data_IF_489459032433
#
_entry.id   IF_489459032433
#
_cell.length_a   1.000
_cell.length_b   1.000
_cell.length_c   1.000
_cell.angle_alpha   90.00
_cell.angle_beta   90.00
_cell.angle_gamma   90.00
#
_symmetry.space_group_name_H-M   'P 1'
#
loop_
_entity.id
_entity.type
_entity.pdbx_description
1 polymer ?
#
# COMPACT_ATOMS: atom_id res chain seq x y z
N UNK A 1 15.68 -39.37 4.30
CA UNK A 1 14.09 -39.35 3.89
C UNK A 1 13.57 -38.48 4.36
N UNK A 2 13.02 -37.44 4.43
CA UNK A 2 12.49 -36.24 4.75
C UNK A 2 10.89 -36.92 4.87
N UNK A 3 10.58 -37.21 5.93
CA UNK A 3 8.66 -37.71 6.17
C UNK A 3 8.07 -36.71 5.43
N UNK A 4 7.58 -36.88 4.82
CA UNK A 4 6.98 -36.00 3.57
C UNK A 4 5.85 -34.99 4.50
N UNK A 5 5.79 -34.24 4.52
CA UNK A 5 4.46 -33.42 5.18
C UNK A 5 2.96 -34.01 4.39
N UNK A 6 2.32 -34.77 5.00
CA UNK A 6 0.83 -35.49 4.70
C UNK A 6 -0.06 -34.47 4.14
N UNK A 7 0.15 -33.21 4.40
CA UNK A 7 -0.56 -31.71 4.62
C UNK A 7 -0.31 -30.21 4.48
N UNK A 8 -0.54 -29.97 3.55
CA UNK A 8 -0.16 -28.46 3.44
C UNK A 8 -0.38 -27.75 4.97
N UNK A 9 -1.26 -27.94 5.23
CA UNK A 9 -1.49 -26.85 6.60
C UNK A 9 -0.19 -27.18 7.88
N UNK A 10 0.47 -28.71 7.60
CA UNK A 10 1.38 -28.94 8.39
C UNK A 10 2.97 -28.19 8.09
N UNK A 11 2.88 -27.86 6.79
CA UNK A 11 4.02 -27.09 5.73
C UNK A 11 4.35 -25.76 6.46
N UNK A 12 2.97 -25.29 6.79
CA UNK A 12 3.07 -24.08 6.78
C UNK A 12 2.86 -23.97 8.32
N UNK A 13 2.78 -24.33 8.99
CA UNK A 13 2.98 -24.67 10.18
C UNK A 13 4.10 -24.92 10.87
N UNK A 14 4.98 -25.64 10.49
CA UNK A 14 5.73 -26.47 10.35
C UNK A 14 7.42 -25.62 11.19
N UNK A 15 7.93 -25.06 12.56
CA UNK A 15 8.82 -25.01 13.08
C UNK A 15 10.05 -25.27 12.25
N UNK A 16 10.05 -26.61 11.56
CA UNK A 16 11.27 -27.33 11.01
C UNK A 16 11.56 -26.83 9.78
N UNK A 17 12.37 -25.84 8.96
CA UNK A 17 13.05 -25.01 8.30
C UNK A 17 12.96 -26.56 6.88
N UNK A 18 13.52 -27.18 7.41
CA UNK A 18 13.25 -28.44 6.08
C UNK A 18 11.77 -28.83 5.67
N UNK A 19 10.98 -28.96 6.24
CA UNK A 19 10.03 -29.28 6.17
C UNK A 19 8.77 -27.64 5.41
N UNK A 20 9.29 -26.75 6.28
CA UNK A 20 8.79 -24.96 5.80
C UNK A 20 9.20 -24.77 4.49
N UNK A 21 10.38 -25.30 4.02
CA UNK A 21 11.12 -24.10 3.25
C UNK A 21 10.26 -24.97 1.61
N UNK A 22 10.06 -26.09 1.94
CA UNK A 22 9.52 -27.12 0.86
C UNK A 22 8.65 -26.19 -0.16
N UNK A 23 9.14 -26.23 -1.39
CA UNK A 23 8.42 -25.56 -2.46
C UNK A 23 7.23 -26.30 -2.41
N UNK A 24 5.70 -25.12 -3.11
CA UNK A 24 4.53 -26.22 -3.33
C UNK A 24 4.59 -27.53 -4.30
N UNK A 25 5.70 -26.91 -5.30
CA UNK A 25 5.24 -27.28 -6.42
C UNK A 25 6.35 -28.98 -6.05
N UNK A 26 7.24 -29.21 -5.35
CA UNK A 26 7.97 -30.42 -4.79
C UNK A 26 6.56 -31.28 -3.99
N UNK A 27 6.19 -30.89 -3.03
CA UNK A 27 4.89 -30.77 -2.62
C UNK A 27 3.10 -31.58 -3.85
N UNK A 28 3.18 -30.97 -4.36
CA UNK A 28 2.27 -30.80 -5.46
C UNK A 28 2.59 -32.27 -6.56
N UNK A 29 3.44 -32.00 -6.88
CA UNK A 29 3.85 -33.37 -8.68
C UNK A 29 3.20 -34.43 -8.34
N UNK A 30 3.40 -35.09 -7.42
CA UNK A 30 3.03 -36.80 -7.22
C UNK A 30 1.43 -36.69 -6.94
N UNK A 31 0.38 -35.56 -6.32
CA UNK A 31 -0.73 -35.57 -5.76
C UNK A 31 -1.63 -35.42 -6.78
N UNK A 32 -2.88 -36.53 -6.75
CA UNK A 32 -4.13 -36.51 -7.21
C UNK A 32 -4.50 -35.17 -7.06
N UNK A 33 -5.62 -35.59 -8.09
CA UNK A 33 -6.90 -34.00 -8.03
C UNK A 33 -7.82 -34.61 -6.74
N UNK A 34 -8.10 -35.88 -6.64
CA UNK A 34 -9.15 -36.09 -4.55
C UNK A 34 -7.71 -35.29 -3.73
N UNK A 35 -6.52 -35.57 -3.64
CA UNK A 35 -5.56 -35.20 -2.85
C UNK A 35 -5.21 -33.05 -2.83
N UNK A 36 -5.64 -33.32 -4.00
CA UNK A 36 -5.59 -30.94 -4.30
C UNK A 36 -6.86 -30.64 -3.76
N UNK A 37 -7.82 -31.34 -4.06
CA UNK A 37 -9.38 -30.82 -3.71
C UNK A 37 -9.35 -31.04 -2.01
N UNK A 38 -8.86 -31.67 -1.39
CA UNK A 38 -9.07 -32.00 0.00
C UNK A 38 -8.47 -31.07 0.96
N UNK A 39 -7.04 -30.96 -0.06
CA UNK A 39 -6.67 -29.73 0.54
C UNK A 39 -6.38 -28.42 0.80
N UNK A 40 -7.02 -27.85 -0.17
CA UNK A 40 -7.63 -26.54 -0.66
C UNK A 40 -9.00 -26.49 0.13
N UNK A 41 -9.77 -27.37 0.55
CA UNK A 41 -10.84 -27.46 1.51
C UNK A 41 -9.77 -26.92 2.87
N UNK A 42 -9.01 -27.89 3.20
CA UNK A 42 -8.71 -27.97 4.38
C UNK A 42 -7.68 -26.64 4.50
N UNK A 43 -7.43 -25.77 3.55
CA UNK A 43 -6.72 -24.47 3.60
C UNK A 43 -7.77 -23.04 3.61
N UNK A 44 -8.60 -23.49 3.15
CA UNK A 44 -10.09 -22.22 2.87
C UNK A 44 -10.17 -22.58 4.49
N UNK A 45 -10.45 -23.64 5.23
CA UNK A 45 -11.17 -23.33 6.42
C UNK A 45 -9.98 -22.87 7.66
N UNK A 46 -8.36 -23.79 6.58
CA UNK A 46 -7.95 -23.18 7.94
C UNK A 46 -7.37 -21.67 7.80
N UNK A 47 -7.43 -20.74 7.10
CA UNK A 47 -7.20 -19.47 6.61
C UNK A 47 -8.76 -18.28 7.27
N UNK A 48 -9.70 -19.67 7.45
CA UNK A 48 -10.34 -18.99 8.16
C UNK A 48 -10.37 -18.81 9.55
N UNK A 49 -10.12 -19.80 10.05
CA UNK A 49 -9.91 -20.24 11.75
C UNK A 49 -8.74 -19.97 12.42
N UNK A 50 -7.54 -19.54 11.61
CA UNK A 50 -6.06 -19.53 12.31
C UNK A 50 -6.11 -17.68 12.78
N UNK A 51 -5.52 -17.90 13.75
CA UNK A 51 -5.35 -16.41 14.36
C UNK A 51 -4.36 -15.42 13.61
N UNK A 52 -3.31 -16.33 13.32
CA UNK A 52 -1.73 -15.97 13.08
C UNK A 52 -1.83 -15.19 11.43
N UNK A 53 -1.57 -14.10 10.67
CA UNK A 53 -1.54 -13.67 10.38
C UNK A 53 -0.69 -14.00 8.38
N UNK A 54 0.27 -14.41 9.04
CA UNK A 54 1.27 -14.83 8.44
C UNK A 54 0.22 -16.58 8.04
N UNK A 55 0.31 -17.53 8.65
CA UNK A 55 -0.34 -18.55 8.33
C UNK A 55 -1.13 -18.70 7.22
N UNK A 56 -2.42 -17.33 7.63
CA UNK A 56 -3.47 -16.95 7.27
C UNK A 56 -3.03 -16.70 5.31
N UNK A 57 -2.37 -15.53 5.37
CA UNK A 57 -1.56 -15.97 4.19
C UNK A 57 -1.27 -16.08 3.10
N UNK A 58 -0.28 -17.15 3.85
CA UNK A 58 0.54 -17.91 3.38
C UNK A 58 -0.70 -19.25 3.02
N UNK A 59 -1.61 -19.65 3.87
CA UNK A 59 -2.93 -20.38 2.81
C UNK A 59 -3.36 -19.89 1.85
N UNK A 60 -3.50 -18.38 1.92
CA UNK A 60 -3.99 -17.82 0.97
C UNK A 60 -3.24 -18.04 -0.42
N UNK A 61 -2.10 -17.80 -0.72
CA UNK A 61 -1.30 -17.65 -1.29
C UNK A 61 -0.92 -19.04 -2.01
N UNK A 62 -0.97 -20.25 -1.34
CA UNK A 62 -0.90 -21.96 -1.51
C UNK A 62 -1.94 -21.93 -2.13
N UNK A 63 -3.36 -21.86 -1.86
CA UNK A 63 -4.63 -21.30 -2.78
C UNK A 63 -4.52 -20.98 -3.90
N UNK A 64 -4.33 -19.82 -4.17
CA UNK A 64 -3.95 -19.16 -5.30
C UNK A 64 -3.00 -20.04 -6.52
N UNK A 65 -1.79 -20.21 -6.13
CA UNK A 65 -0.72 -21.15 -6.65
C UNK A 65 -1.41 -22.59 -7.02
N UNK A 66 -2.08 -23.17 -6.45
CA UNK A 66 -2.40 -24.18 -6.06
C UNK A 66 -3.81 -24.27 -7.43
N UNK A 67 -4.88 -23.67 -7.23
CA UNK A 67 -6.03 -23.12 -8.24
C UNK A 67 -5.21 -22.68 -9.67
N UNK A 68 -3.94 -22.08 -9.76
CA UNK A 68 -4.02 -21.24 -10.69
C UNK A 68 -2.62 -22.42 -11.43
N UNK A 69 -1.91 -23.13 -11.33
CA UNK A 69 -0.71 -23.93 -11.46
C UNK A 69 -1.16 -25.74 -11.28
N UNK A 70 -1.32 -25.69 -10.66
CA UNK A 70 -1.46 -26.69 -10.31
C UNK A 70 -2.51 -27.88 -10.80
N UNK A 71 -3.54 -27.32 -10.24
CA UNK A 71 -5.25 -27.92 -10.61
C UNK A 71 -5.32 -27.74 -11.91
N UNK A 72 -4.88 -27.16 -13.08
CA UNK A 72 -5.56 -26.79 -14.09
C UNK A 72 -5.26 -28.40 -14.95
N UNK A 73 -3.76 -28.82 -14.68
CA UNK A 73 -3.55 -29.82 -15.87
C UNK A 73 -3.74 -31.13 -15.14
N UNK A 74 -4.32 -31.24 -14.11
CA UNK A 74 -5.36 -32.54 -13.59
C UNK A 74 -6.87 -32.41 -14.01
N UNK A 75 -7.30 -31.35 -14.32
CA UNK A 75 -9.01 -31.17 -15.10
C UNK A 75 -8.96 -31.63 -16.36
N UNK A 76 -10.06 -32.50 -16.43
CA UNK A 76 -10.68 -33.19 -17.49
C UNK A 76 -10.75 -32.02 -18.44
N UNK A 77 -10.56 -32.06 -19.72
CA UNK A 77 -10.61 -31.00 -20.80
C UNK A 77 -12.18 -30.04 -20.35
N UNK A 78 -12.53 -29.18 -19.73
CA UNK A 78 -14.17 -28.73 -20.15
C UNK A 78 -13.82 -27.48 -19.87
N UNK A 79 -14.51 -26.51 -20.89
CA UNK A 79 -15.32 -25.49 -20.77
C UNK A 79 -16.36 -24.95 -19.54
N UNK A 80 -15.69 -24.81 -18.37
CA UNK A 80 -16.52 -24.22 -17.46
C UNK A 80 -17.42 -23.17 -17.27
N UNK A 81 -18.18 -23.21 -16.57
CA UNK A 81 -19.37 -20.99 -16.95
C UNK A 81 -18.40 -21.26 -15.35
N UNK A 82 -18.28 -19.64 -15.48
CA UNK A 82 -17.82 -18.73 -14.36
C UNK A 82 -19.18 -17.81 -13.80
N UNK A 83 -19.89 -18.22 -12.68
CA UNK A 83 -21.12 -17.75 -12.21
C UNK A 83 -20.92 -16.10 -12.08
N UNK A 84 -21.98 -15.75 -12.86
CA UNK A 84 -22.10 -14.26 -13.33
C UNK A 84 -21.91 -13.13 -11.27
N UNK A 85 -23.18 -13.80 -10.75
CA UNK A 85 -23.12 -13.01 -9.48
C UNK A 85 -21.76 -13.10 -8.23
N UNK A 86 -20.68 -14.24 -8.70
CA UNK A 86 -19.59 -14.28 -8.06
C UNK A 86 -18.76 -13.65 -8.81
N UNK A 87 -18.54 -13.40 -10.19
CA UNK A 87 -17.24 -12.42 -11.07
C UNK A 87 -17.75 -11.17 -10.80
N UNK A 88 -19.57 -10.99 -10.63
CA UNK A 88 -19.44 -9.37 -10.36
C UNK A 88 -19.27 -8.87 -8.16
N UNK A 89 -19.07 -9.91 -8.11
CA UNK A 89 -18.30 -9.49 -6.02
C UNK A 89 -16.76 -9.67 -6.42
N UNK A 90 -16.07 -10.49 -7.42
CA UNK A 90 -15.07 -10.15 -8.17
C UNK A 90 -14.60 -8.88 -8.02
N UNK A 91 -15.30 -7.93 -9.17
CA UNK A 91 -14.96 -6.91 -9.61
C UNK A 91 -15.12 -5.85 -8.41
N UNK A 92 -16.34 -6.11 -7.57
CA UNK A 92 -17.13 -4.85 -6.40
C UNK A 92 -15.67 -5.48 -4.98
N UNK A 93 -14.86 -5.91 -5.40
CA UNK A 93 -13.40 -6.18 -4.43
C UNK A 93 -14.58 -7.36 -3.07
N UNK A 94 -15.37 -7.88 -2.91
CA UNK A 94 -16.38 -8.97 -2.28
C UNK A 94 -15.81 -10.40 -2.44
N UNK A 95 -14.13 -10.25 -1.74
CA UNK A 95 -13.29 -11.79 -2.57
C UNK A 95 -13.69 -12.66 -1.78
N UNK A 96 -14.16 -12.69 -0.26
CA UNK A 96 -14.82 -13.82 0.78
C UNK A 96 -15.93 -14.07 -0.15
N UNK A 97 -17.04 -13.09 -0.60
CA UNK A 97 -18.45 -13.91 -1.24
C UNK A 97 -18.20 -14.43 -2.50
N UNK A 98 -17.30 -14.03 -3.40
CA UNK A 98 -16.83 -14.70 -4.68
C UNK A 98 -16.25 -15.94 -4.40
N UNK A 99 -15.17 -16.12 -3.73
CA UNK A 99 -14.89 -17.30 -3.37
C UNK A 99 -16.12 -18.20 -3.16
N UNK A 100 -16.99 -18.16 -2.01
CA UNK A 100 -17.81 -19.08 -1.14
C UNK A 100 -19.44 -19.65 -2.62
N UNK A 101 -19.02 -18.17 -3.83
CA UNK A 101 -20.18 -19.05 -4.88
C UNK A 101 -19.13 -19.72 -5.79
N UNK A 102 -17.91 -19.45 -6.35
CA UNK A 102 -17.10 -20.37 -6.86
C UNK A 102 -16.83 -21.52 -6.49
N UNK A 103 -16.45 -21.45 -5.14
CA UNK A 103 -16.51 -22.93 -4.03
C UNK A 103 -17.53 -24.12 -4.64
N UNK A 104 -19.05 -23.23 -4.36
CA UNK A 104 -20.36 -23.99 -4.28
C UNK A 104 -20.75 -24.38 -5.67
N UNK A 105 -20.35 -23.30 -6.65
CA UNK A 105 -20.03 -23.77 -8.68
C UNK A 105 -19.45 -25.11 -8.09
N UNK A 106 -18.94 -25.35 -8.14
CA UNK A 106 -17.65 -26.44 -8.26
C UNK A 106 -17.59 -27.47 -7.17
N UNK A 107 -18.81 -27.58 -5.80
CA UNK A 107 -19.48 -28.47 -5.60
C UNK A 107 -20.20 -29.09 -6.85
N UNK A 108 -20.93 -28.23 -7.09
CA UNK A 108 -22.31 -28.95 -7.75
C UNK A 108 -22.15 -29.41 -9.16
N UNK A 109 -20.60 -28.46 -9.80
CA UNK A 109 -20.60 -28.75 -11.53
C UNK A 109 -19.27 -29.66 -11.57
N UNK A 110 -18.99 -29.84 -10.35
CA UNK A 110 -17.53 -30.47 -10.36
C UNK A 110 -16.14 -29.40 -11.04
N UNK A 111 -14.68 -29.62 -10.76
CA UNK A 111 -13.56 -28.46 -11.09
C UNK A 111 -13.77 -28.16 -12.35
N UNK A 112 -13.29 -26.87 -12.98
CA UNK A 112 -13.25 -26.39 -14.10
C UNK A 112 -11.86 -25.51 -14.61
N UNK A 113 -11.41 -25.08 -15.59
CA UNK A 113 -10.24 -24.01 -15.66
C UNK A 113 -11.13 -22.77 -15.45
N UNK A 114 -12.44 -22.23 -16.02
CA UNK A 114 -12.58 -21.46 -15.05
C UNK A 114 -13.38 -21.07 -14.23
N UNK A 115 -13.59 -22.41 -13.07
CA UNK A 115 -13.60 -21.84 -11.65
C UNK A 115 -12.59 -21.64 -11.16
N UNK A 116 -11.31 -22.61 -11.26
CA UNK A 116 -10.33 -22.72 -11.18
C UNK A 116 -9.66 -21.14 -10.76
N UNK A 117 -9.61 -20.54 -12.29
CA UNK A 117 -8.67 -19.13 -12.88
C UNK A 117 -9.25 -18.24 -12.03
N UNK A 118 -11.11 -18.39 -11.09
CA UNK A 118 -11.80 -17.37 -10.95
C UNK A 118 -11.26 -17.72 -9.49
N UNK A 119 -11.12 -18.67 -8.90
CA UNK A 119 -10.94 -19.26 -7.72
C UNK A 119 -9.57 -18.67 -7.50
N UNK A 120 -8.18 -18.94 -8.10
CA UNK A 120 -7.11 -18.50 -8.01
C UNK A 120 -6.80 -16.78 -7.59
N UNK A 121 -7.61 -16.08 -8.99
CA UNK A 121 -7.61 -14.73 -8.86
C UNK A 121 -8.50 -13.76 -7.65
N UNK A 122 -9.50 -14.65 -7.16
CA UNK A 122 -10.24 -14.48 -6.13
C UNK A 122 -9.02 -14.90 -4.69
N UNK A 123 -8.59 -15.69 -4.53
CA UNK A 123 -7.48 -15.64 -3.33
C UNK A 123 -6.36 -15.23 -3.17
N UNK A 124 -5.77 -14.53 -4.43
CA UNK A 124 -4.77 -14.14 -4.46
C UNK A 124 -4.90 -12.52 -4.09
N UNK A 125 -6.17 -11.87 -4.87
CA UNK A 125 -7.14 -10.55 -4.28
C UNK A 125 -7.02 -10.40 -3.07
N UNK A 126 -7.56 -11.13 -2.41
CA UNK A 126 -7.81 -11.82 -0.86
C UNK A 126 -6.84 -11.79 0.03
N UNK A 127 -5.48 -12.11 -0.29
CA UNK A 127 -4.18 -12.16 0.47
C UNK A 127 -3.53 -10.98 0.28
N UNK A 128 -4.23 -10.18 -0.60
CA UNK A 128 -3.35 -8.77 -0.72
C UNK A 128 -4.50 -8.00 0.47
N UNK A 129 -5.76 -8.26 -0.24
CA UNK A 129 -6.82 -7.40 0.91
C UNK A 129 -6.57 -7.40 1.63
N UNK A 130 -5.83 -8.86 2.75
CA UNK A 130 -5.43 -9.18 3.96
C UNK A 130 -4.60 -8.55 4.62
N UNK A 131 -3.19 -8.76 3.68
CA UNK A 131 -2.36 -7.56 4.07
C UNK A 131 -2.68 -6.36 4.41
N UNK A 132 -3.10 -5.34 3.49
CA UNK A 132 -3.81 -4.34 3.47
C UNK A 132 -4.23 -3.81 4.91
N UNK A 133 -5.40 -4.58 5.08
CA UNK A 133 -6.16 -4.61 6.20
C UNK A 133 -5.65 -4.82 7.49
N UNK A 134 -4.63 -5.85 7.52
CA UNK A 134 -3.51 -5.75 8.91
C UNK A 134 -2.61 -4.45 9.16
N UNK A 135 -2.40 -3.37 8.10
CA UNK A 135 -1.52 -2.14 7.87
C UNK A 135 -2.41 -1.37 8.25
N UNK A 136 -3.72 -0.91 7.63
CA UNK A 136 -4.66 0.11 7.85
C UNK A 136 -4.80 -0.17 9.47
N UNK A 137 -5.23 -1.61 10.08
CA UNK A 137 -5.19 -1.96 11.44
C UNK A 137 -4.25 -0.89 12.14
N UNK A 138 -2.82 -1.89 11.79
CA UNK A 138 -1.80 -1.22 12.45
C UNK A 138 -1.43 0.06 12.88
N UNK A 139 -1.80 1.07 11.63
CA UNK A 139 -1.73 2.40 11.40
C UNK A 139 -3.02 3.43 12.29
N UNK A 140 -4.12 2.81 12.55
CA UNK A 140 -4.92 3.05 12.88
C UNK A 140 -4.72 2.72 14.62
N UNK A 141 -4.43 1.82 14.75
CA UNK A 141 -3.89 1.71 16.49
C UNK A 141 -2.87 2.66 16.95
N UNK A 142 -2.08 3.23 16.00
CA UNK A 142 -1.17 4.01 16.13
C UNK A 142 -1.62 5.10 16.81
N UNK A 143 -0.87 6.18 18.16
CA UNK A 143 -1.49 6.85 18.65
C UNK A 143 -1.50 8.49 17.93
N UNK A 144 -2.17 8.93 17.71
CA UNK A 144 -2.62 10.01 16.72
C UNK A 144 -3.04 9.92 15.72
N UNK A 145 -3.41 8.65 14.95
CA UNK A 145 -4.20 8.69 13.89
C UNK A 145 -5.83 8.48 13.57
N UNK A 146 -6.36 7.79 14.98
CA UNK A 146 -7.24 7.25 14.79
C UNK A 146 -8.59 8.11 14.10
N UNK A 147 -8.51 9.46 14.33
CA UNK A 147 -9.31 10.68 13.92
C UNK A 147 -9.07 10.33 12.34
N UNK A 148 -8.07 9.99 11.59
CA UNK A 148 -7.97 9.40 9.84
C UNK A 148 -9.41 8.54 9.40
N UNK A 149 -9.38 7.61 10.46
CA UNK A 149 -9.97 6.55 9.70
C UNK A 149 -11.84 6.96 10.28
N UNK A 150 -12.40 8.20 10.90
CA UNK A 150 -13.59 8.07 11.83
C UNK A 150 -13.90 9.84 10.98
N UNK A 151 -13.12 10.38 10.66
CA UNK A 151 -13.23 11.50 9.84
C UNK A 151 -14.30 11.39 8.01
N UNK A 152 -15.99 10.87 7.98
CA UNK A 152 -16.19 11.14 6.59
C UNK A 152 -16.77 12.05 6.24
N UNK A 153 -16.77 12.93 6.77
CA UNK A 153 -17.41 14.51 5.93
C UNK A 153 -16.44 15.31 6.05
N UNK A 154 -16.36 16.09 5.05
CA UNK A 154 -15.19 17.28 5.09
C UNK A 154 -15.31 18.35 6.22
N UNK A 155 -16.51 18.96 6.34
CA UNK A 155 -16.72 19.89 7.66
C UNK A 155 -16.12 19.07 9.02
N UNK A 156 -16.06 18.22 9.33
CA UNK A 156 -15.75 17.15 10.76
C UNK A 156 -13.93 17.31 10.66
N UNK A 157 -13.60 17.76 9.47
CA UNK A 157 -11.51 18.05 9.13
C UNK A 157 -11.56 18.65 10.05
N UNK A 158 -10.69 18.10 11.29
CA UNK A 158 -10.02 18.80 12.21
C UNK A 158 -8.70 19.54 12.09
N UNK A 159 -8.20 19.47 10.94
CA UNK A 159 -7.18 20.00 10.70
C UNK A 159 -6.93 21.31 9.98
N UNK A 160 -6.12 22.28 10.02
CA UNK A 160 -6.11 24.08 9.29
C UNK A 160 -4.81 23.97 9.28
N UNK A 161 -4.72 24.47 8.15
CA UNK A 161 -3.30 25.52 7.41
C UNK A 161 -2.87 26.57 8.56
N UNK A 162 -1.83 26.33 8.87
CA UNK A 162 -0.89 27.33 9.69
C UNK A 162 -1.13 28.56 8.75
N UNK A 163 -1.50 29.95 9.55
CA UNK A 163 -1.82 31.06 9.37
C UNK A 163 -0.72 31.46 8.29
N UNK A 164 0.46 31.43 8.68
CA UNK A 164 1.74 31.70 8.69
C UNK A 164 1.62 31.69 7.04
N UNK A 165 0.92 30.21 6.57
CA UNK A 165 1.03 29.94 5.31
C UNK A 165 0.48 30.03 4.41
N UNK A 166 -0.85 31.20 4.54
CA UNK A 166 -2.14 31.90 4.54
C UNK A 166 -1.88 33.11 3.36
N UNK A 167 -1.82 33.49 2.02
CA UNK A 167 -1.72 34.95 1.83
C UNK A 167 -2.24 36.04 2.58
N UNK A 168 -1.73 36.72 3.12
CA UNK A 168 -2.27 38.14 4.01
C UNK A 168 -2.89 38.89 2.74
N UNK A 169 -1.97 39.05 1.68
CA UNK A 169 -2.46 40.28 0.47
C UNK A 169 -2.88 39.53 -0.27
N UNK A 170 -3.91 39.94 -1.52
CA UNK A 170 -4.43 39.69 -2.80
C UNK A 170 -3.31 39.59 -3.67
N UNK A 171 -2.60 38.33 -4.42
CA UNK A 171 -1.78 39.07 -5.48
C UNK A 171 -0.32 38.59 -5.22
N UNK A 172 -0.08 38.19 -3.77
CA UNK A 172 0.99 37.80 -3.22
C UNK A 172 1.01 36.66 -3.14
N UNK A 173 2.24 35.55 -3.91
CA UNK A 173 2.55 34.52 -3.89
C UNK A 173 2.74 33.82 -2.19
N UNK A 174 1.85 32.95 -2.08
CA UNK A 174 1.75 32.16 -0.68
C UNK A 174 3.23 31.41 -0.37
N UNK A 175 3.65 31.67 1.13
CA UNK A 175 4.85 31.20 1.48
C UNK A 175 5.35 29.10 1.05
N UNK A 176 6.36 29.47 0.21
CA UNK A 176 6.53 28.23 -0.17
C UNK A 176 7.27 27.20 1.10
N UNK A 177 6.75 26.26 1.12
CA UNK A 177 7.20 25.44 2.20
C UNK A 177 8.00 24.10 1.09
N UNK A 178 9.55 23.82 1.61
CA UNK A 178 10.14 22.95 1.17
C UNK A 178 10.83 22.20 1.94
N UNK A 179 10.36 20.81 1.53
CA UNK A 179 11.39 19.49 2.82
C UNK A 179 12.09 18.91 2.07
N UNK A 180 13.48 18.88 2.34
CA UNK A 180 14.85 18.16 1.48
C UNK A 180 15.22 16.58 2.85
N UNK A 181 14.89 15.33 1.50
CA UNK A 181 15.44 14.36 2.31
C UNK A 181 16.71 13.54 1.67
N UNK A 182 17.57 12.98 2.18
CA UNK A 182 18.49 12.19 2.01
C UNK A 182 17.87 10.98 1.22
N UNK A 183 18.58 9.76 0.30
CA UNK A 183 17.97 8.39 0.06
C UNK A 183 18.61 7.12 1.03
N UNK A 184 18.45 6.59 0.80
CA UNK A 184 18.52 5.33 2.00
C UNK A 184 19.13 4.43 0.67
N UNK A 185 20.47 3.88 1.48
CA UNK A 185 21.69 2.62 0.54
C UNK A 185 21.25 1.64 1.72
N UNK A 186 21.44 0.95 1.15
CA UNK A 186 21.70 -0.72 2.11
C UNK A 186 22.94 -1.26 1.86
N UNK A 187 23.78 -1.09 2.88
CA UNK A 187 24.96 -1.53 2.93
C UNK A 187 25.30 -2.82 2.52
N UNK A 188 24.78 -3.87 3.46
CA UNK A 188 24.53 -5.46 3.55
C UNK A 188 24.12 -5.99 2.03
N UNK A 189 24.06 -5.72 1.14
CA UNK A 189 23.65 -6.04 -0.33
C UNK A 189 22.51 -7.19 -0.42
N UNK A 190 22.06 -7.20 0.86
CA UNK A 190 21.14 -8.53 1.59
C UNK A 190 19.81 -8.52 1.21
N UNK A 191 19.63 -8.84 -0.48
CA UNK A 191 18.82 -8.37 -1.27
C UNK A 191 17.34 -9.11 -0.76
N UNK A 192 16.52 -7.97 -0.27
CA UNK A 192 15.09 -8.08 0.14
C UNK A 192 15.47 -8.95 1.47
N UNK A 193 16.19 -8.37 2.51
CA UNK A 193 15.85 -9.09 3.81
C UNK A 193 15.10 -8.38 4.63
N UNK A 194 14.77 -7.05 4.17
CA UNK A 194 13.73 -6.48 5.55
C UNK A 194 11.85 -5.98 4.48
N UNK A 195 11.54 -7.64 3.77
CA UNK A 195 10.44 -7.74 3.21
C UNK A 195 9.41 -8.15 4.20
N UNK A 196 8.50 -7.49 4.07
CA UNK A 196 7.28 -8.12 4.78
C UNK A 196 7.24 -9.53 5.28
N UNK A 197 7.09 -10.54 4.38
CA UNK A 197 7.38 -11.71 4.27
C UNK A 197 8.41 -12.59 4.73
N UNK A 198 9.26 -11.99 5.10
CA UNK A 198 10.86 -12.66 5.35
C UNK A 198 10.18 -12.33 6.92
N UNK A 199 10.15 -10.79 6.88
CA UNK A 199 9.83 -10.80 8.77
C UNK A 199 8.81 -11.32 9.61
N UNK A 200 7.63 -11.76 8.74
CA UNK A 200 6.83 -12.43 9.25
C UNK A 200 7.26 -14.14 9.58
N UNK A 201 7.75 -14.53 8.66
CA UNK A 201 8.24 -16.06 8.61
C UNK A 201 9.70 -16.19 9.29
N UNK A 202 11.19 -15.73 8.79
CA UNK A 202 12.32 -15.60 9.84
C UNK A 202 12.24 -14.29 10.20
N UNK A 203 11.77 -13.69 11.45
CA UNK A 203 12.63 -12.42 11.62
C UNK A 203 14.03 -12.38 12.38
N UNK A 204 14.95 -13.12 12.52
CA UNK A 204 16.10 -13.17 12.98
C UNK A 204 16.81 -13.06 11.55
N UNK A 205 16.46 -13.71 10.98
CA UNK A 205 16.80 -13.28 9.25
C UNK A 205 16.32 -11.85 8.34
N UNK A 206 15.82 -11.65 9.11
CA UNK A 206 15.13 -10.60 8.51
C UNK A 206 16.01 -8.98 9.13
N UNK A 207 16.68 -8.97 8.74
CA UNK A 207 18.21 -8.06 9.38
C UNK A 207 18.57 -7.18 8.35
N UNK A 208 19.20 -5.99 8.46
CA UNK A 208 19.01 -4.82 7.59
C UNK A 208 20.26 -3.65 8.02
N UNK A 209 21.11 -3.51 7.19
CA UNK A 209 22.21 -2.12 7.51
C UNK A 209 21.94 -1.29 6.31
N UNK A 210 21.25 -0.15 6.70
CA UNK A 210 20.85 1.24 6.14
C UNK A 210 21.47 2.27 6.48
N UNK A 211 22.01 3.14 5.73
CA UNK A 211 22.49 4.47 5.91
C UNK A 211 21.51 5.82 4.91
N UNK A 212 21.13 6.59 5.75
CA UNK A 212 21.01 7.80 4.74
C UNK A 212 22.39 8.60 4.02
N UNK A 213 21.78 8.87 3.00
CA UNK A 213 22.84 9.10 1.98
C UNK A 213 22.34 10.37 0.98
N UNK A 214 23.51 11.59 0.61
CA UNK A 214 22.56 12.74 0.32
C UNK A 214 23.99 12.39 -1.36
N UNK A 215 23.27 12.80 -2.51
CA UNK A 215 23.88 12.69 -3.43
C UNK A 215 24.63 13.66 -4.55
N UNK A 216 25.46 13.51 -5.09
CA UNK A 216 26.15 14.55 -6.07
C UNK A 216 26.79 13.97 -7.05
N UNK A 217 27.03 14.61 -8.25
CA UNK A 217 27.39 14.60 -9.20
C UNK A 217 28.97 15.08 -9.50
N UNK A 218 30.09 13.78 -9.32
CA UNK A 218 31.08 14.51 -9.67
C UNK A 218 31.44 15.17 -10.83
N UNK A 219 32.36 16.63 -10.05
CA UNK A 219 32.99 17.64 -11.45
C UNK A 219 31.40 18.36 -11.93
N UNK A 220 30.46 18.34 -11.23
CA UNK A 220 29.38 18.98 -11.68
C UNK A 220 28.82 19.86 -10.29
N UNK A 221 28.57 18.75 -9.53
CA UNK A 221 27.92 19.32 -7.91
C UNK A 221 29.46 19.89 -6.72
N UNK A 222 29.53 20.92 -6.06
CA UNK A 222 30.17 21.31 -5.16
C UNK A 222 29.99 20.55 -3.86
N UNK A 223 28.97 19.92 -3.83
CA UNK A 223 29.40 19.40 -2.74
C UNK A 223 27.57 17.99 -3.10
N UNK A 224 27.72 17.03 -1.82
CA UNK A 224 26.29 16.05 -2.33
C UNK A 224 25.22 16.61 -1.02
N UNK A 225 24.47 16.77 -1.49
CA UNK A 225 22.36 17.95 -1.41
C UNK A 225 21.69 15.98 -1.25
N UNK A 226 20.96 16.62 -0.57
CA UNK A 226 19.57 15.66 -0.98
C UNK A 226 18.86 15.95 -1.99
N UNK A 227 18.98 14.54 -2.27
CA UNK A 227 18.64 14.71 -3.66
C UNK A 227 16.67 14.63 -4.35
N UNK A 228 15.91 14.45 -2.78
CA UNK A 228 14.52 14.36 -3.00
C UNK A 228 14.17 15.72 -2.12
N UNK A 229 13.02 16.22 -2.65
CA UNK A 229 12.62 17.81 -2.35
C UNK A 229 10.78 17.77 -2.63
N UNK A 230 10.25 17.89 -1.55
CA UNK A 230 8.83 18.22 -1.75
C UNK A 230 8.80 19.40 -1.34
N UNK A 231 7.44 20.38 -2.04
CA UNK A 231 6.61 21.61 -1.81
C UNK A 231 5.34 21.60 -1.85
N UNK A 232 5.02 22.15 -0.74
CA UNK A 232 3.46 22.94 -0.54
C UNK A 232 3.29 24.02 -0.30
N UNK A 233 2.27 24.88 -1.31
CA UNK A 233 1.70 26.09 -0.96
C UNK A 233 0.17 26.24 -0.83
N UNK A 234 -0.66 27.50 -0.18
CA UNK A 234 -1.42 27.46 -0.68
C UNK A 234 -1.46 28.16 -2.15
N UNK A 235 -2.64 27.75 -2.38
CA UNK A 235 -3.27 28.65 -4.03
C UNK A 235 -4.66 29.40 -3.89
N UNK A 236 -4.76 29.96 -5.05
CA UNK A 236 -6.13 31.03 -4.70
C UNK A 236 -7.17 30.46 -5.88
N UNK A 237 -6.89 29.26 -5.78
CA UNK A 237 -8.02 28.09 -6.21
C UNK A 237 -8.57 26.84 -5.69
N UNK A 238 -9.77 26.62 -5.51
CA UNK A 238 -10.35 25.59 -4.60
C UNK A 238 -9.85 24.13 -5.17
N UNK A 239 -8.84 23.54 -5.09
CA UNK A 239 -8.47 22.88 -6.02
C UNK A 239 -7.17 22.20 -5.37
N UNK A 240 -7.44 20.60 -5.42
CA UNK A 240 -5.89 20.08 -4.58
C UNK A 240 -5.06 19.55 -6.29
N UNK A 241 -3.74 20.61 -6.54
CA UNK A 241 -3.01 20.44 -7.15
C UNK A 241 -1.60 19.59 -7.13
N UNK A 242 -1.48 18.85 -7.64
CA UNK A 242 -0.24 17.68 -7.77
C UNK A 242 0.41 17.85 -8.93
N UNK A 243 1.71 17.93 -8.69
CA UNK A 243 2.90 17.70 -9.51
C UNK A 243 4.21 17.39 -9.25
N UNK A 244 4.48 16.86 -10.87
CA UNK A 244 6.38 15.78 -10.10
C UNK A 244 6.91 16.42 -11.52
N UNK A 245 7.68 16.94 -10.84
CA UNK A 245 8.53 17.57 -11.54
C UNK A 245 9.84 16.99 -12.58
N UNK A 246 10.05 15.84 -12.26
CA UNK A 246 10.81 14.61 -12.49
C UNK A 246 9.92 13.90 -13.81
N UNK A 247 8.27 13.47 -13.64
CA UNK A 247 7.32 12.84 -14.51
C UNK A 247 7.51 14.22 -15.39
N UNK A 248 7.48 15.10 -14.93
CA UNK A 248 6.72 16.12 -16.14
C UNK A 248 5.60 16.17 -16.13
N UNK A 249 4.78 15.71 -14.84
CA UNK A 249 3.27 15.37 -14.94
C UNK A 249 2.23 16.72 -13.86
N UNK A 250 1.57 17.03 -14.05
CA UNK A 250 0.13 17.75 -13.32
C UNK A 250 -1.00 16.72 -13.33
N UNK A 251 -1.49 17.55 -12.27
CA UNK A 251 -3.35 17.60 -12.40
C UNK A 251 -3.68 18.25 -11.34
N UNK A 252 -5.23 18.58 -11.49
CA UNK A 252 -6.04 19.34 -10.44
C UNK A 252 -6.98 18.33 -10.15
N UNK A 253 -7.54 18.24 -9.04
CA UNK A 253 -8.35 17.77 -8.78
C UNK A 253 -9.48 18.35 -7.79
N UNK A 254 -10.79 18.47 -8.17
CA UNK A 254 -12.02 18.96 -8.11
C UNK A 254 -12.86 17.84 -6.85
N UNK A 255 -13.09 16.98 -6.42
CA UNK A 255 -13.18 15.73 -6.30
C UNK A 255 -12.80 15.13 -5.23
N UNK A 256 -13.31 14.71 -4.00
CA UNK A 256 -12.24 14.15 -2.81
C UNK A 256 -11.91 12.50 -3.54
N UNK A 257 -13.24 12.44 -4.05
CA UNK A 257 -13.30 10.69 -4.62
C UNK A 257 -11.94 10.82 -5.99
N UNK A 258 -11.44 11.60 -6.39
CA UNK A 258 -10.47 11.58 -6.88
C UNK A 258 -8.77 11.59 -6.57
N UNK A 259 -8.84 11.56 -5.85
CA UNK A 259 -7.97 11.75 -4.42
C UNK A 259 -7.30 10.13 -4.16
N UNK A 260 -8.55 9.46 -4.51
CA UNK A 260 -8.41 7.72 -3.88
C UNK A 260 -8.33 7.13 -5.35
N UNK A 261 -8.52 7.71 -6.49
CA UNK A 261 -8.40 7.10 -7.61
C UNK A 261 -6.74 7.06 -8.32
N UNK A 262 -6.57 6.12 -7.49
CA UNK A 262 -4.93 5.62 -8.07
C UNK A 262 -4.82 5.51 -9.71
N UNK A 263 -5.76 5.21 -10.56
CA UNK A 263 -5.43 4.77 -11.82
C UNK A 263 -5.85 5.46 -12.83
N UNK A 264 -6.12 7.24 -12.67
CA UNK A 264 -6.65 8.03 -13.27
C UNK A 264 -4.95 8.74 -13.99
N UNK A 265 -3.79 9.09 -13.13
CA UNK A 265 -2.98 9.57 -13.62
C UNK A 265 -1.40 8.75 -12.57
N UNK A 266 -0.45 9.36 -13.44
CA UNK A 266 1.09 8.64 -12.42
C UNK A 266 1.30 9.66 -11.29
N UNK A 267 0.91 10.25 -10.81
CA UNK A 267 1.20 11.06 -9.31
C UNK A 267 0.27 9.93 -8.06
N UNK A 268 0.02 9.06 -8.40
CA UNK A 268 -0.67 8.30 -7.27
C UNK A 268 0.28 8.21 -5.84
N UNK A 269 2.05 8.31 -5.91
CA UNK A 269 2.49 8.63 -4.47
C UNK A 269 2.17 9.99 -4.02
N UNK A 270 1.67 11.01 -4.72
CA UNK A 270 1.06 12.34 -4.68
C UNK A 270 -0.08 12.28 -3.43
N UNK A 271 -0.87 11.77 -4.43
CA UNK A 271 -2.56 11.24 -3.47
C UNK A 271 -2.28 10.34 -2.38
N UNK A 272 -1.24 8.97 -2.43
CA UNK A 272 -0.93 8.54 -0.99
C UNK A 272 -0.62 9.13 -0.19
N UNK A 273 0.43 10.06 -0.27
CA UNK A 273 0.78 11.46 0.73
C UNK A 273 -0.20 12.25 1.22
N UNK A 274 -1.38 12.91 0.62
CA UNK A 274 -2.57 13.31 0.87
C UNK A 274 -3.13 12.81 1.86
N UNK A 275 -3.33 11.73 1.54
CA UNK A 275 -4.52 10.94 2.31
C UNK A 275 -3.84 10.35 3.35
N UNK A 276 -2.44 9.86 3.45
CA UNK A 276 -1.65 9.30 5.09
C UNK A 276 -1.15 10.75 5.44
N UNK A 277 -1.21 11.70 4.76
CA UNK A 277 -0.96 13.06 5.76
C UNK A 277 -2.25 13.84 6.53
N UNK A 278 -3.36 12.81 6.27
CA UNK A 278 -4.74 13.32 7.03
C UNK A 278 -5.28 14.69 6.29
N UNK A 279 -4.85 15.35 5.13
CA UNK A 279 -5.40 16.00 4.47
C UNK A 279 -6.81 16.07 4.15
N UNK A 280 -6.65 14.52 2.99
CA UNK A 280 -8.32 13.77 3.02
C UNK A 280 -7.90 12.05 3.38
N UNK A 281 -8.34 12.37 4.62
CA UNK A 281 -8.14 11.22 5.33
C UNK A 281 -8.63 10.11 4.53
N UNK A 282 -8.37 8.55 4.97
CA UNK A 282 -9.29 7.55 4.94
C UNK A 282 -10.87 7.20 4.50
N UNK A 283 -11.29 8.41 5.92
CA UNK A 283 -12.77 7.75 6.26
C UNK A 283 -13.63 8.82 5.66
N UNK A 284 -12.98 9.71 4.04
CA UNK A 284 -13.59 10.17 3.31
C UNK A 284 -13.89 9.64 2.28
N UNK A 285 -13.24 8.46 1.81
CA UNK A 285 -13.33 7.93 0.65
C UNK A 285 -14.85 7.16 0.39
N UNK A 286 -15.38 7.47 -0.95
CA UNK A 286 -16.41 7.33 -1.41
C UNK A 286 -17.24 8.55 -0.68
N UNK A 287 -16.78 9.86 -0.10
CA UNK A 287 -18.14 10.44 0.51
C UNK A 287 -18.69 11.52 -0.64
N UNK A 288 -18.31 11.34 -1.97
CA UNK A 288 -18.88 12.36 -3.07
C UNK A 288 -19.04 13.83 -2.67
N UNK A 289 -18.14 14.38 -2.02
CA UNK A 289 -18.53 15.42 -1.79
C UNK A 289 -17.01 16.02 -3.02
N UNK A 290 -17.05 17.85 -2.90
CA UNK A 290 -15.90 18.19 -3.59
C UNK A 290 -15.20 18.88 -2.60
N UNK A 291 -13.46 19.18 -3.30
CA UNK A 291 -12.66 19.52 -2.03
C UNK A 291 -12.89 20.98 -1.95
N UNK A 292 -13.62 21.56 -2.50
CA UNK A 292 -13.62 22.89 -1.84
C UNK A 292 -14.05 22.87 -0.55
N UNK A 293 -15.20 22.31 -0.36
CA UNK A 293 -15.73 22.27 1.16
C UNK A 293 -14.82 21.87 1.99
N UNK A 294 -13.61 20.90 1.80
CA UNK A 294 -12.63 20.58 2.61
C UNK A 294 -11.70 21.83 3.19
N UNK A 295 -11.33 22.42 1.48
CA UNK A 295 -10.68 23.62 2.14
C UNK A 295 -11.05 24.71 2.24
N UNK A 296 -12.25 25.13 2.14
CA UNK A 296 -12.91 26.41 3.03
C UNK A 296 -12.86 25.87 4.51
N UNK A 297 -12.92 24.66 4.93
CA UNK A 297 -12.83 24.23 6.01
C UNK A 297 -10.97 24.20 6.92
N UNK A 298 -10.51 23.80 5.84
CA UNK A 298 -9.39 23.73 6.46
C UNK A 298 -7.99 25.08 6.65
N UNK A 299 -8.59 26.15 5.20
CA UNK A 299 -7.64 27.11 4.88
C UNK A 299 -8.17 28.52 5.13
N UNK A 300 -9.60 28.18 3.92
CA UNK A 300 -10.83 29.49 3.69
C UNK A 300 -11.48 29.14 2.62
N UNK A 301 -12.45 30.18 2.23
CA UNK A 301 -13.06 30.01 0.95
C UNK A 301 -12.23 30.54 -0.33
N UNK A 302 -12.33 30.10 -1.40
CA UNK A 302 -11.59 30.49 -2.92
C UNK A 302 -9.84 29.67 -2.61
N UNK A 303 -9.53 29.00 -1.49
CA UNK A 303 -7.95 28.61 -1.49
C UNK A 303 -8.35 26.85 -1.91
N UNK A 304 -7.18 26.69 -2.33
CA UNK A 304 -6.67 25.21 -2.37
C UNK A 304 -5.03 25.19 -2.32
N UNK A 305 -4.72 23.68 -2.36
CA UNK A 305 -3.37 23.39 -2.30
C UNK A 305 -2.49 23.18 -3.30
N UNK A 306 -1.44 23.08 -3.68
CA UNK A 306 -0.94 22.87 -4.52
C UNK A 306 0.97 21.72 -3.71
N UNK A 307 0.80 20.57 -4.03
CA UNK A 307 1.83 19.69 -3.52
C UNK A 307 2.42 19.38 -4.82
N UNK A 308 3.89 19.54 -4.65
CA UNK A 308 4.98 19.51 -5.87
C UNK A 308 5.90 18.00 -5.28
N UNK A 309 6.44 16.96 -6.18
CA UNK A 309 7.43 16.41 -6.18
C UNK A 309 8.86 16.74 -6.78
N UNK A 310 9.95 16.21 -6.64
CA UNK A 310 11.19 16.33 -7.49
C UNK A 310 12.01 15.34 -6.63
N UNK A 311 12.25 15.04 -7.49
CA UNK A 311 13.39 13.83 -7.55
C UNK A 311 14.93 14.41 -8.30
N UNK A 312 16.23 14.72 -7.77
CA UNK A 312 17.06 15.08 -8.44
C UNK A 312 17.58 13.87 -9.29
N UNK A 313 17.92 13.52 -10.46
CA UNK A 313 18.85 12.65 -10.86
C UNK A 313 19.20 11.42 -10.75
N UNK A 314 18.01 10.83 -10.38
CA UNK A 314 18.03 9.53 -10.00
C UNK A 314 16.86 8.76 -11.04
N UNK A 315 18.07 7.49 -11.42
CA UNK A 315 17.28 7.06 -12.37
C UNK A 315 16.30 5.81 -12.05
N UNK A 316 14.89 5.25 -12.50
CA UNK A 316 14.01 4.02 -11.63
C UNK A 316 15.19 3.21 -11.76
N UNK A 317 14.67 1.98 -10.40
CA UNK A 317 15.41 1.12 -10.15
C UNK A 317 17.00 1.26 -9.66
N UNK A 318 17.22 2.23 -8.65
CA UNK A 318 18.58 2.68 -8.31
C UNK A 318 18.38 1.68 -7.08
N UNK A 319 17.69 1.82 -6.96
CA UNK A 319 17.60 0.69 -5.26
C UNK A 319 17.92 1.35 -4.13
N UNK A 320 17.80 2.76 -4.34
CA UNK A 320 17.93 3.97 -2.99
C UNK A 320 16.59 4.68 -2.39
N UNK A 321 15.94 3.30 -2.69
CA UNK A 321 14.53 3.60 -1.65
C UNK A 321 13.58 5.09 -2.44
N UNK A 322 13.91 5.42 -3.37
CA UNK A 322 13.63 6.69 -3.68
C UNK A 322 11.84 7.24 -3.09
N UNK A 323 11.13 6.44 -3.23
CA UNK A 323 9.77 6.17 -3.21
C UNK A 323 9.06 6.32 -1.71
N UNK A 324 9.62 5.72 -0.79
CA UNK A 324 9.45 5.39 0.94
C UNK A 324 10.13 6.86 1.17
N UNK A 325 10.88 7.45 0.92
CA UNK A 325 11.59 8.60 1.37
C UNK A 325 10.98 9.93 0.85
N UNK A 326 10.58 9.97 -0.15
CA UNK A 326 9.55 10.43 -1.09
C UNK A 326 8.59 10.83 -0.19
N UNK A 327 7.45 9.77 -0.35
CA UNK A 327 6.31 9.79 0.44
C UNK A 327 6.28 10.30 1.92
N UNK A 328 7.63 10.01 2.88
CA UNK A 328 8.01 10.42 3.99
C UNK A 328 8.19 11.95 3.97
N UNK A 329 8.78 13.10 2.62
CA UNK A 329 9.33 14.30 2.84
C UNK A 329 7.63 15.04 2.73
N UNK A 330 6.76 14.28 1.87
CA UNK A 330 5.39 14.68 1.21
C UNK A 330 4.74 14.66 2.01
N UNK A 331 4.69 13.70 3.25
CA UNK A 331 3.69 13.74 4.59
C UNK A 331 4.14 14.49 5.33
N UNK A 332 5.59 14.96 5.30
CA UNK A 332 6.26 15.61 6.50
C UNK A 332 5.68 16.84 6.07
N UNK A 333 6.09 17.53 4.94
CA UNK A 333 5.65 19.02 4.29
C UNK A 333 4.13 19.26 4.75
N UNK A 334 3.22 18.48 4.57
CA UNK A 334 1.81 18.33 4.61
C UNK A 334 1.15 18.62 6.17
N UNK A 335 2.26 17.75 6.87
CA UNK A 335 1.90 17.69 8.64
C UNK A 335 2.71 18.94 9.21
N UNK A 336 3.23 19.57 8.70
CA UNK A 336 3.66 21.04 9.01
C UNK A 336 2.69 21.71 8.44
N UNK A 337 2.45 21.78 7.84
CA UNK A 337 1.62 22.84 6.68
C UNK A 337 0.38 22.69 7.75
N UNK A 338 -0.36 21.90 8.34
CA UNK A 338 -1.53 21.79 9.10
C UNK A 338 -1.01 21.56 11.08
N UNK A 339 0.30 21.97 10.81
CA UNK A 339 0.30 21.85 12.44
C UNK A 339 0.18 20.33 13.10
N UNK A 340 0.37 18.97 12.91
CA UNK A 340 0.54 18.07 13.08
C UNK A 340 1.73 17.86 13.53
N UNK A 341 2.80 18.38 13.56
CA UNK A 341 4.03 18.39 13.60
C UNK A 341 4.45 19.75 14.41
N UNK A 342 5.46 19.63 15.45
CA UNK A 342 5.73 20.42 16.22
C UNK A 342 6.23 21.69 15.92
N UNK A 343 7.27 21.82 14.55
CA UNK A 343 8.40 22.63 14.23
C UNK A 343 7.92 23.23 12.64
N UNK A 344 7.83 24.30 12.37
CA UNK A 344 7.23 24.93 10.46
C UNK A 344 9.09 24.44 10.15
N UNK A 345 9.93 24.37 10.47
CA UNK A 345 11.47 24.23 10.21
C UNK A 345 12.09 23.60 10.85
N UNK A 346 13.15 23.28 10.17
CA UNK A 346 14.16 22.22 11.11
C UNK A 346 13.85 20.90 10.97
N UNK A 347 14.88 20.14 11.93
CA UNK A 347 14.67 18.77 11.43
C UNK A 347 13.47 18.13 13.04
N UNK A 348 12.47 17.05 11.98
CA UNK A 348 11.52 16.43 12.88
C UNK A 348 12.29 16.12 14.30
N UNK A 349 11.14 16.11 15.24
CA UNK A 349 11.83 15.47 16.55
C UNK A 349 11.35 13.79 16.13
N UNK A 350 12.14 13.18 17.28
CA UNK A 350 11.63 11.80 17.10
C UNK A 350 10.03 11.59 16.94
N UNK A 351 9.67 11.92 17.87
CA UNK A 351 7.67 11.22 18.25
C UNK A 351 7.56 12.02 16.64
N UNK A 352 8.01 13.10 16.37
CA UNK A 352 6.93 13.36 14.67
C UNK A 352 7.83 12.46 14.17
N UNK A 353 9.20 12.07 13.84
CA UNK A 353 9.20 10.99 12.88
C UNK A 353 8.76 9.67 12.62
N UNK A 354 8.43 8.95 13.81
CA UNK A 354 7.93 8.03 14.30
C UNK A 354 6.19 7.98 13.67
N UNK A 355 5.60 9.39 13.50
CA UNK A 355 4.27 9.53 13.08
C UNK A 355 3.92 9.69 11.63
N UNK A 356 5.27 10.30 11.04
CA UNK A 356 5.13 10.62 9.38
C UNK A 356 5.82 8.84 9.12
N UNK A 357 6.52 7.97 9.39
CA UNK A 357 6.86 6.50 8.99
C UNK A 357 5.72 6.01 9.46
N UNK A 358 5.15 5.51 9.96
CA UNK A 358 3.92 5.25 10.45
C UNK A 358 2.86 5.48 9.08
N UNK A 359 2.58 6.99 8.89
CA UNK A 359 2.09 7.09 7.99
C UNK A 359 2.34 6.87 6.35
N UNK A 360 4.05 6.53 6.26
CA UNK A 360 4.61 6.62 5.15
C UNK A 360 4.36 5.08 4.68
N UNK A 361 4.18 3.99 5.95
CA UNK A 361 3.87 2.58 5.70
C UNK A 361 2.37 2.70 5.11
N UNK A 362 1.48 3.15 5.58
CA UNK A 362 -0.39 3.68 4.84
C UNK A 362 -0.04 3.78 3.52
N UNK A 363 0.66 5.02 2.99
CA UNK A 363 0.93 5.31 2.39
C UNK A 363 1.22 4.88 1.07
N UNK A 364 2.22 3.85 1.33
CA UNK A 364 2.90 2.73 0.28
C UNK A 364 1.58 1.68 0.17
N UNK A 365 1.16 1.21 0.75
CA UNK A 365 -0.06 0.19 0.63
C UNK A 365 -0.78 0.87 0.09
N UNK A 366 -1.33 2.38 0.25
CA UNK A 366 -2.31 2.66 -0.59
C UNK A 366 -2.47 2.94 -2.18
N UNK A 367 -0.68 3.71 -2.40
CA UNK A 367 -0.28 4.12 -3.79
C UNK A 367 0.38 2.73 -4.60
N UNK A 368 0.11 1.80 -3.95
CA UNK A 368 0.40 0.80 -4.79
C UNK A 368 1.96 0.60 -4.79
N UNK A 369 2.76 0.95 -3.98
CA UNK A 369 4.39 0.95 -4.17
C UNK A 369 4.82 0.10 -2.88
N UNK A 370 4.05 -0.28 -2.31
CA UNK A 370 4.51 -1.57 -1.04
C UNK A 370 4.20 -2.68 -1.33
N UNK A 371 4.41 -3.18 -2.91
CA UNK A 371 3.92 -4.69 -3.61
C UNK A 371 5.33 -5.14 -4.01
#
# INVERSE_FOLDING_TARGET
MIAAADTLTSVIKSNDESIRNLSLDSICADKSIEWMRRECESLDQFRRTSNNLYERVRALFFLAAIYRYHLPSRLPVNQGQIPFDGFSHLLNRRFAEAIEIFLRAQQTSGPSDALASSLASAYHQLAFQTLADQVRHSVRTFRGNQWMFRVGHPLDQPLRVQSALIPTTPGVPAPLMVERTAVRMDLSHSAWSDIFFLGMDYPDGARVMNVSVNLGVKGRDAAPRPPIEAYLRVIDQPVLRLASIDLGAQTELTQIDEVFDFARDYLGLLKAAVIAAGIVPPGMEGCGRPLDRLFERMIGKGYGLELVSSVNDIPKGSRLAVSTNLLGALISVCMRATGQVNSLSGPLTENDRRTVAARAILGEWLGGSGG
#
